data_IF_680709196100
#
_entry.id   IF_680709196100
#
_cell.length_a   1.000
_cell.length_b   1.000
_cell.length_c   1.000
_cell.angle_alpha   90.00
_cell.angle_beta   90.00
_cell.angle_gamma   90.00
#
_symmetry.space_group_name_H-M   'P 1'
#
loop_
_entity.id
_entity.type
_entity.pdbx_description
1 polymer ?
#
# COMPACT_ATOMS: atom_id res chain seq x y z
N UNK A 1 17.07 -39.90 -16.95
CA UNK A 1 16.04 -39.13 -15.87
C UNK A 1 17.17 -38.30 -15.06
N UNK A 2 17.41 -38.76 -14.03
CA UNK A 2 18.50 -38.17 -12.81
C UNK A 2 19.36 -36.92 -13.54
N UNK A 3 20.20 -37.52 -14.86
CA UNK A 3 20.50 -35.82 -15.28
C UNK A 3 19.72 -34.37 -15.63
N UNK A 4 18.24 -35.01 -15.91
CA UNK A 4 17.68 -33.57 -16.59
C UNK A 4 17.04 -32.79 -14.70
N UNK A 5 16.91 -33.93 -13.93
CA UNK A 5 16.39 -33.67 -12.99
C UNK A 5 17.72 -32.65 -12.11
N UNK A 6 19.01 -33.14 -12.20
CA UNK A 6 20.38 -32.48 -11.58
C UNK A 6 20.10 -31.00 -12.61
N UNK A 7 19.70 -30.80 -13.68
CA UNK A 7 19.67 -29.91 -14.61
C UNK A 7 19.08 -28.80 -14.26
N UNK A 8 17.60 -29.32 -13.74
CA UNK A 8 16.31 -28.61 -13.51
C UNK A 8 16.77 -28.07 -12.24
N UNK A 9 17.34 -28.52 -11.46
CA UNK A 9 17.86 -28.31 -9.87
C UNK A 9 19.12 -27.17 -9.77
N UNK A 10 20.06 -27.81 -10.60
CA UNK A 10 21.51 -26.74 -11.05
C UNK A 10 20.96 -25.52 -11.67
N UNK A 11 19.61 -25.33 -12.56
CA UNK A 11 19.08 -24.09 -13.26
C UNK A 11 18.46 -23.31 -12.11
N UNK A 12 17.92 -23.73 -11.38
CA UNK A 12 16.87 -22.88 -10.34
C UNK A 12 18.51 -22.48 -9.41
N UNK A 13 19.27 -23.09 -8.83
CA UNK A 13 19.92 -22.90 -7.69
C UNK A 13 20.76 -21.53 -8.23
N UNK A 14 21.44 -22.06 -9.84
CA UNK A 14 21.82 -20.81 -10.27
C UNK A 14 21.64 -19.57 -10.40
N UNK A 15 20.12 -19.61 -10.75
CA UNK A 15 19.67 -18.13 -11.30
C UNK A 15 19.38 -17.79 -10.05
N UNK A 16 18.86 -18.58 -8.37
CA UNK A 16 18.54 -17.80 -7.13
C UNK A 16 19.76 -16.80 -7.24
N UNK A 17 21.20 -18.01 -7.48
CA UNK A 17 22.45 -17.05 -6.90
C UNK A 17 22.70 -16.40 -7.55
N UNK A 18 22.10 -15.44 -9.13
CA UNK A 18 22.87 -14.65 -10.20
C UNK A 18 21.77 -13.51 -9.57
N UNK A 19 20.69 -13.73 -9.14
CA UNK A 19 19.58 -12.62 -9.00
C UNK A 19 19.39 -12.11 -7.61
N UNK A 20 19.31 -13.29 -6.78
CA UNK A 20 19.66 -13.02 -5.15
C UNK A 20 20.54 -13.28 -4.54
N UNK A 21 21.43 -14.18 -4.88
CA UNK A 21 22.99 -13.90 -4.38
C UNK A 21 24.03 -13.01 -4.74
N UNK A 22 23.21 -12.02 -5.29
CA UNK A 22 24.23 -10.67 -5.82
C UNK A 22 25.15 -11.50 -6.73
N UNK A 23 25.17 -12.94 -7.30
CA UNK A 23 25.89 -13.14 -7.82
C UNK A 23 26.12 -12.70 -9.61
N UNK A 24 25.37 -11.57 -10.08
CA UNK A 24 25.45 -11.18 -11.48
C UNK A 24 26.65 -9.98 -10.95
N UNK A 25 26.63 -9.25 -9.77
CA UNK A 25 27.35 -8.15 -9.88
C UNK A 25 28.90 -9.08 -9.75
N UNK A 26 28.89 -9.98 -9.36
CA UNK A 26 30.30 -10.70 -8.93
C UNK A 26 31.09 -11.40 -10.45
N UNK A 27 30.27 -11.63 -11.21
CA UNK A 27 30.37 -12.49 -12.10
C UNK A 27 30.60 -11.98 -13.60
N UNK A 28 29.48 -10.73 -13.54
CA UNK A 28 28.76 -10.41 -14.80
C UNK A 28 29.87 -8.89 -14.62
N UNK A 29 30.04 -8.18 -13.90
CA UNK A 29 31.10 -6.50 -13.81
C UNK A 29 29.45 -5.76 -13.39
N UNK A 30 27.87 -6.29 -13.23
CA UNK A 30 26.84 -5.21 -12.99
C UNK A 30 26.76 -4.44 -11.84
N UNK A 31 26.94 -3.24 -11.94
CA UNK A 31 26.78 -2.54 -10.60
C UNK A 31 25.68 -2.77 -9.76
N UNK A 32 24.67 -2.94 -10.43
CA UNK A 32 23.41 -3.15 -9.98
C UNK A 32 22.80 -4.26 -10.19
N UNK A 33 21.39 -4.77 -9.02
CA UNK A 33 20.41 -5.96 -10.02
C UNK A 33 19.63 -5.01 -9.85
N UNK A 34 18.69 -5.03 -10.61
CA UNK A 34 17.84 -3.87 -10.89
C UNK A 34 16.02 -4.37 -11.22
N UNK A 35 15.30 -3.95 -11.38
CA UNK A 35 13.91 -4.19 -11.23
C UNK A 35 13.67 -5.34 -12.44
N UNK A 36 13.93 -4.98 -13.52
CA UNK A 36 14.38 -5.40 -14.90
C UNK A 36 15.14 -6.63 -15.04
N UNK A 37 16.43 -7.08 -14.19
CA UNK A 37 16.50 -8.22 -14.41
C UNK A 37 16.19 -9.70 -13.33
N UNK A 38 15.29 -9.20 -12.29
CA UNK A 38 14.20 -9.78 -11.68
C UNK A 38 13.11 -10.19 -12.76
N UNK A 39 12.78 -9.08 -13.12
CA UNK A 39 11.90 -9.63 -13.78
C UNK A 39 11.66 -10.95 -15.28
N UNK A 40 13.39 -10.66 -16.02
CA UNK A 40 13.42 -11.52 -16.91
C UNK A 40 13.70 -12.62 -16.18
N UNK A 41 14.14 -12.75 -14.99
CA UNK A 41 14.36 -14.38 -14.50
C UNK A 41 13.35 -14.79 -13.92
N UNK A 42 12.48 -14.04 -13.17
CA UNK A 42 11.13 -14.41 -12.76
C UNK A 42 10.01 -15.13 -14.21
N UNK A 43 10.79 -14.55 -15.24
CA UNK A 43 9.91 -14.67 -16.73
C UNK A 43 10.63 -16.19 -17.12
N UNK A 44 11.94 -16.16 -17.15
CA UNK A 44 12.49 -17.56 -17.16
C UNK A 44 12.10 -18.61 -15.99
N UNK A 45 12.27 -18.18 -15.54
CA UNK A 45 11.08 -19.43 -14.42
C UNK A 45 9.96 -19.95 -14.64
N UNK A 46 8.85 -18.73 -15.14
CA UNK A 46 7.90 -19.21 -15.53
C UNK A 46 7.81 -20.12 -16.82
N UNK A 47 8.69 -19.67 -17.80
CA UNK A 47 8.77 -21.00 -19.01
C UNK A 47 9.66 -22.42 -18.65
N UNK A 48 10.02 -22.48 -17.77
CA UNK A 48 10.53 -23.35 -16.86
C UNK A 48 9.46 -24.56 -15.99
N UNK A 49 9.09 -23.79 -15.34
CA UNK A 49 7.35 -23.95 -14.93
C UNK A 49 6.51 -24.57 -15.45
N UNK A 50 6.64 -24.13 -17.12
CA UNK A 50 5.63 -24.85 -17.87
C UNK A 50 6.38 -25.94 -18.70
N UNK A 51 8.10 -26.17 -18.55
CA UNK A 51 8.29 -26.83 -19.49
C UNK A 51 8.06 -28.27 -19.10
N UNK A 52 8.28 -28.01 -17.25
CA UNK A 52 8.40 -29.45 -16.42
C UNK A 52 7.81 -30.21 -16.67
N UNK A 53 5.87 -29.99 -16.99
CA UNK A 53 5.25 -31.09 -17.01
C UNK A 53 4.93 -32.01 -18.70
N UNK A 54 5.78 -31.00 -19.07
CA UNK A 54 5.94 -31.68 -20.85
C UNK A 54 6.68 -32.80 -20.47
N UNK A 55 8.09 -32.66 -19.82
CA UNK A 55 9.36 -33.01 -19.91
C UNK A 55 8.95 -34.29 -19.07
N UNK A 56 8.21 -34.28 -17.78
CA UNK A 56 7.87 -35.19 -16.77
C UNK A 56 6.44 -36.19 -17.90
N UNK A 57 6.09 -36.00 -18.40
CA UNK A 57 5.18 -36.51 -19.31
C UNK A 57 5.56 -37.46 -20.26
N UNK A 58 6.90 -36.95 -20.71
CA UNK A 58 8.12 -37.23 -21.82
C UNK A 58 8.75 -38.72 -21.22
N UNK A 59 9.18 -38.60 -19.75
CA UNK A 59 9.79 -39.63 -19.18
C UNK A 59 8.74 -40.69 -18.82
N UNK A 60 7.16 -40.60 -18.27
CA UNK A 60 5.98 -41.04 -18.11
C UNK A 60 5.69 -42.20 -19.03
N UNK A 61 6.19 -41.75 -20.23
CA UNK A 61 5.69 -43.02 -21.64
C UNK A 61 7.10 -43.87 -21.92
N UNK A 62 8.03 -43.54 -21.26
CA UNK A 62 9.40 -44.51 -20.92
C UNK A 62 9.75 -45.34 -20.52
N UNK A 63 9.23 -44.71 -19.17
CA UNK A 63 9.37 -45.76 -17.88
C UNK A 63 8.55 -46.96 -17.37
N UNK A 64 9.32 -47.68 -16.89
CA UNK A 64 8.64 -48.81 -16.23
C UNK A 64 7.37 -48.49 -15.16
N UNK A 65 6.33 -49.56 -14.62
CA UNK A 65 5.48 -48.92 -13.68
C UNK A 65 6.13 -48.52 -12.20
N UNK A 66 7.16 -49.20 -11.94
CA UNK A 66 8.58 -49.71 -10.85
C UNK A 66 9.07 -48.10 -10.90
N UNK A 67 9.57 -47.35 -12.49
CA UNK A 67 10.42 -45.88 -11.88
C UNK A 67 8.98 -45.37 -11.88
N UNK A 68 8.08 -45.20 -12.11
CA UNK A 68 7.19 -44.30 -12.05
C UNK A 68 7.12 -43.12 -10.90
N UNK A 69 7.63 -43.94 -9.68
CA UNK A 69 7.61 -43.16 -8.66
C UNK A 69 8.52 -41.62 -8.64
N UNK A 70 9.48 -41.91 -9.12
CA UNK A 70 10.71 -41.00 -9.50
C UNK A 70 9.94 -39.63 -10.29
N UNK A 71 8.73 -39.86 -10.82
CA UNK A 71 8.14 -38.37 -11.41
C UNK A 71 7.50 -37.73 -10.37
N UNK A 72 7.44 -37.89 -8.99
CA UNK A 72 7.63 -37.01 -8.12
C UNK A 72 8.09 -36.27 -7.64
N UNK A 73 9.32 -36.38 -8.17
CA UNK A 73 10.52 -35.21 -8.59
C UNK A 73 10.12 -34.07 -9.37
N UNK A 74 9.75 -33.91 -10.66
CA UNK A 74 9.13 -33.51 -11.44
C UNK A 74 8.05 -32.32 -10.80
N UNK A 75 7.18 -32.80 -10.26
CA UNK A 75 6.40 -32.70 -9.27
C UNK A 75 6.81 -31.63 -8.08
N UNK A 76 7.91 -31.82 -7.42
CA UNK A 76 8.25 -31.46 -6.20
C UNK A 76 8.94 -30.11 -6.57
N UNK A 77 9.76 -30.33 -7.74
CA UNK A 77 10.80 -28.84 -8.74
C UNK A 77 9.24 -27.72 -8.96
N UNK A 78 8.28 -28.26 -9.58
CA UNK A 78 7.59 -27.51 -10.16
C UNK A 78 6.69 -26.68 -8.84
N UNK A 79 6.33 -27.42 -8.24
CA UNK A 79 5.35 -26.66 -6.85
C UNK A 79 6.02 -26.01 -5.84
N UNK A 80 7.40 -26.75 -5.49
CA UNK A 80 8.07 -26.20 -4.02
C UNK A 80 8.93 -25.26 -5.04
N UNK A 81 10.01 -26.15 -5.13
CA UNK A 81 11.32 -25.42 -5.59
C UNK A 81 11.51 -24.17 -6.77
N UNK A 82 10.34 -24.48 -7.99
CA UNK A 82 10.78 -22.90 -8.54
C UNK A 82 9.40 -21.89 -8.15
N UNK A 83 8.31 -22.14 -7.42
CA UNK A 83 7.62 -21.60 -7.02
C UNK A 83 7.97 -20.87 -6.09
N UNK A 84 8.71 -21.25 -5.04
CA UNK A 84 9.37 -20.60 -3.74
C UNK A 84 10.08 -19.94 -4.47
N UNK A 85 10.93 -19.60 -5.36
CA UNK A 85 12.08 -18.90 -5.69
C UNK A 85 11.52 -17.79 -6.62
N UNK A 86 10.63 -17.85 -7.41
CA UNK A 86 9.72 -16.83 -7.77
C UNK A 86 8.96 -16.34 -7.05
N UNK A 87 8.51 -16.74 -5.53
CA UNK A 87 7.71 -15.73 -5.04
C UNK A 87 8.64 -15.01 -3.94
N UNK A 88 9.99 -15.61 -3.67
CA UNK A 88 11.05 -15.05 -3.30
C UNK A 88 11.57 -13.53 -4.24
N UNK A 89 11.33 -13.91 -5.64
CA UNK A 89 12.36 -13.17 -6.65
C UNK A 89 10.81 -11.35 -6.47
N UNK A 90 9.61 -12.06 -5.79
CA UNK A 90 8.41 -10.83 -6.26
C UNK A 90 8.33 -10.07 -5.23
N UNK A 91 9.16 -11.25 -3.58
CA UNK A 91 9.15 -9.99 -2.30
C UNK A 91 10.75 -9.28 -2.45
N UNK A 92 11.37 -9.78 -3.33
CA UNK A 92 12.50 -8.61 -3.89
C UNK A 92 12.44 -7.59 -4.53
N UNK A 93 11.58 -7.81 -5.65
CA UNK A 93 10.80 -6.43 -6.33
C UNK A 93 10.21 -5.67 -5.14
N UNK A 94 9.01 -6.26 -3.96
CA UNK A 94 8.37 -5.32 -3.21
C UNK A 94 9.53 -4.36 -2.61
N UNK A 95 10.39 -5.32 -2.08
CA UNK A 95 11.23 -4.43 -0.99
C UNK A 95 12.55 -3.79 -1.52
N UNK A 96 12.60 -3.94 -2.54
CA UNK A 96 13.68 -2.56 -3.73
C UNK A 96 12.35 -1.18 -3.68
N UNK A 97 11.43 -1.66 -3.95
CA UNK A 97 10.30 -0.27 -4.14
C UNK A 97 9.97 0.36 -2.94
N UNK A 98 10.26 -0.78 -1.48
CA UNK A 98 10.26 0.03 0.08
C UNK A 98 11.14 0.49 0.27
N UNK A 99 12.59 0.43 -0.41
CA UNK A 99 14.16 0.97 0.07
C UNK A 99 13.53 2.27 -0.60
N UNK A 100 13.24 2.20 -1.64
CA UNK A 100 12.76 3.79 -2.62
C UNK A 100 12.34 4.51 -1.86
N UNK A 101 10.72 4.04 -1.35
CA UNK A 101 10.37 4.79 -0.75
C UNK A 101 11.05 5.23 0.93
N UNK A 102 11.60 4.44 1.18
CA UNK A 102 12.19 4.97 2.59
C UNK A 102 13.02 5.96 2.48
N UNK A 103 13.80 6.05 1.13
CA UNK A 103 14.66 7.33 0.47
C UNK A 103 14.50 8.24 0.33
N UNK A 104 13.22 8.24 -0.24
CA UNK A 104 12.46 9.67 -0.57
C UNK A 104 11.81 10.55 0.64
N UNK A 105 11.28 9.65 1.48
CA UNK A 105 10.62 9.61 2.71
C UNK A 105 11.39 10.76 3.65
N UNK A 106 13.39 9.73 3.74
CA UNK A 106 14.46 10.82 4.24
C UNK A 106 14.18 11.88 3.39
N UNK A 107 13.96 12.71 2.63
CA UNK A 107 14.16 13.82 1.97
C UNK A 107 12.50 14.43 2.39
N UNK A 108 11.63 13.75 2.98
CA UNK A 108 10.41 14.53 3.39
C UNK A 108 10.86 15.60 3.94
N UNK A 109 10.18 16.50 3.71
CA UNK A 109 9.64 18.03 4.86
C UNK A 109 8.16 18.18 4.63
N UNK A 110 7.82 18.74 5.94
CA UNK A 110 6.19 18.85 6.14
C UNK A 110 6.47 19.80 6.04
N UNK A 111 7.35 21.01 4.97
CA UNK A 111 6.74 22.25 5.56
C UNK A 111 5.95 22.43 4.01
N UNK A 112 4.88 23.10 4.36
CA UNK A 112 3.85 23.20 3.96
C UNK A 112 4.01 24.44 2.57
N UNK A 113 3.65 23.68 0.78
CA UNK A 113 3.93 24.17 -0.16
C UNK A 113 3.13 24.57 -1.04
N UNK A 114 2.55 24.99 -1.53
CA UNK A 114 1.48 25.74 -3.20
C UNK A 114 1.89 24.44 -3.98
N UNK A 115 0.91 23.05 -4.05
CA UNK A 115 0.84 22.23 -4.78
C UNK A 115 1.78 20.86 -4.38
N UNK A 116 1.73 19.93 -5.30
CA UNK A 116 2.26 18.35 -5.33
C UNK A 116 3.60 18.92 -4.40
N UNK A 117 4.14 17.99 -3.64
CA UNK A 117 5.58 17.77 -2.77
C UNK A 117 5.99 16.99 -3.87
N UNK A 118 7.93 17.55 -4.16
CA UNK A 118 8.71 16.48 -4.79
C UNK A 118 8.64 15.57 -4.67
N UNK A 119 8.96 14.61 -3.38
CA UNK A 119 9.21 13.59 -3.34
C UNK A 119 7.96 12.75 -3.51
N UNK A 120 6.85 13.26 -3.77
CA UNK A 120 5.67 12.10 -4.34
C UNK A 120 5.83 12.52 -5.91
N UNK A 121 6.17 13.28 -6.46
CA UNK A 121 6.19 13.37 -8.03
C UNK A 121 7.27 12.35 -8.29
N UNK A 122 7.85 12.12 -7.51
CA UNK A 122 9.50 11.31 -7.69
C UNK A 122 8.91 9.62 -7.52
N UNK A 123 8.04 9.30 -6.52
CA UNK A 123 7.81 8.88 -5.59
C UNK A 123 6.84 7.91 -6.82
N UNK A 124 5.80 8.84 -7.51
CA UNK A 124 4.35 7.81 -8.37
C UNK A 124 5.45 7.53 -9.82
N UNK A 125 6.95 8.56 -10.05
CA UNK A 125 7.65 8.70 -11.54
C UNK A 125 8.24 7.09 -11.64
N UNK A 126 8.87 6.29 -10.23
CA UNK A 126 9.53 5.59 -10.14
C UNK A 126 8.44 3.96 -9.72
N UNK A 127 7.52 4.61 -9.26
CA UNK A 127 6.10 3.22 -9.10
C UNK A 127 5.67 2.94 -10.64
N UNK A 128 5.43 4.28 -11.05
CA UNK A 128 5.07 3.97 -12.52
C UNK A 128 5.85 3.10 -13.35
N UNK A 129 7.23 3.52 -13.16
CA UNK A 129 8.47 2.84 -13.98
C UNK A 129 8.78 1.35 -14.11
N UNK A 130 8.68 1.30 -12.84
CA UNK A 130 8.36 -0.17 -12.04
C UNK A 130 7.47 -0.76 -12.97
N UNK A 131 5.75 -0.24 -12.52
CA UNK A 131 4.78 -1.01 -12.99
C UNK A 131 5.35 -1.71 -14.94
N UNK A 132 5.67 -0.79 -15.62
CA UNK A 132 6.08 -0.36 -17.07
C UNK A 132 6.95 -1.66 -17.18
N UNK A 133 7.94 -1.99 -16.35
CA UNK A 133 8.76 -2.99 -16.52
C UNK A 133 8.63 -4.00 -16.50
N UNK A 134 7.75 -4.28 -15.31
CA UNK A 134 7.07 -5.43 -14.85
C UNK A 134 5.83 -6.17 -16.37
N UNK A 135 5.14 -4.99 -16.26
CA UNK A 135 4.07 -5.57 -17.42
C UNK A 135 4.89 -5.38 -18.69
N UNK A 136 5.65 -5.44 -19.23
CA UNK A 136 6.28 -5.99 -20.48
C UNK A 136 7.24 -7.26 -20.33
N UNK A 137 7.57 -7.91 -19.23
CA UNK A 137 8.21 -9.21 -18.77
C UNK A 137 7.67 -10.18 -17.93
N UNK A 138 6.04 -9.56 -16.91
CA UNK A 138 5.50 -10.81 -16.83
C UNK A 138 3.87 -10.71 -17.02
N UNK A 139 3.10 -11.73 -16.86
CA UNK A 139 1.56 -11.84 -16.90
C UNK A 139 0.77 -10.74 -16.11
N UNK A 140 -0.31 -10.46 -16.43
CA UNK A 140 -1.20 -9.36 -16.04
C UNK A 140 -1.71 -9.67 -14.75
N UNK A 141 -1.69 -10.71 -14.41
CA UNK A 141 -2.11 -11.57 -12.91
C UNK A 141 -0.69 -11.73 -12.19
N UNK A 142 0.26 -11.24 -12.04
CA UNK A 142 1.31 -11.31 -11.52
C UNK A 142 1.95 -9.42 -11.24
N UNK A 143 2.04 -9.20 -12.39
CA UNK A 143 1.75 -7.58 -12.08
C UNK A 143 1.26 -7.05 -11.52
N UNK A 144 -0.52 -7.53 -11.64
CA UNK A 144 -0.98 -7.27 -9.94
C UNK A 144 -1.04 -7.21 -8.91
N UNK A 145 -0.57 -8.68 -8.54
CA UNK A 145 -0.46 -8.96 -7.11
C UNK A 145 0.76 -8.45 -6.64
N UNK A 146 1.84 -8.37 -7.49
CA UNK A 146 3.31 -7.19 -6.90
C UNK A 146 2.71 -6.32 -6.57
N UNK A 147 1.94 -5.49 -7.70
CA UNK A 147 1.75 -4.08 -7.33
C UNK A 147 0.73 -3.48 -6.30
N UNK A 148 -0.03 -4.74 -6.26
CA UNK A 148 -1.08 -4.22 -4.94
C UNK A 148 -0.14 -4.67 -3.36
N UNK A 149 0.55 -5.43 -3.71
CA UNK A 149 1.53 -5.46 -2.18
C UNK A 149 2.04 -3.77 -2.58
N UNK A 150 2.93 -3.03 -3.89
CA UNK A 150 3.97 -2.28 -3.43
C UNK A 150 2.69 -0.85 -3.15
N UNK A 151 1.62 -0.76 -3.66
CA UNK A 151 0.84 0.21 -2.88
C UNK A 151 0.29 -0.08 -1.88
N UNK A 152 0.49 -1.26 -1.10
CA UNK A 152 0.03 -1.37 0.39
C UNK A 152 1.04 -1.10 1.03
N UNK A 153 2.32 -1.51 0.87
CA UNK A 153 3.98 -0.81 1.44
C UNK A 153 3.60 1.17 1.46
N UNK A 154 3.43 1.04 0.32
CA UNK A 154 3.45 2.78 0.04
C UNK A 154 2.66 3.40 0.76
N UNK A 155 1.42 2.51 1.26
CA UNK A 155 0.13 3.66 1.62
C UNK A 155 0.75 3.78 3.50
N UNK A 156 0.81 2.30 3.56
CA UNK A 156 1.24 2.15 5.13
C UNK A 156 2.61 2.78 5.91
N UNK A 157 3.32 3.27 4.31
CA UNK A 157 4.88 3.88 5.16
C UNK A 157 4.51 5.69 5.03
N UNK A 158 4.20 5.72 4.31
CA UNK A 158 3.34 7.32 4.08
C UNK A 158 2.57 7.33 5.68
N UNK A 159 1.58 6.58 5.81
CA UNK A 159 1.10 7.06 6.65
C UNK A 159 1.54 6.97 8.22
N UNK A 160 2.81 6.17 8.41
CA UNK A 160 3.51 6.47 9.42
C UNK A 160 3.92 7.27 9.56
N UNK A 161 4.75 8.31 8.28
CA UNK A 161 5.47 9.65 8.23
C UNK A 161 4.63 10.27 8.67
N UNK A 162 3.11 10.87 8.15
CA UNK A 162 2.31 11.57 8.25
C UNK A 162 1.59 11.91 9.79
N UNK A 163 1.17 10.64 11.01
CA UNK A 163 1.60 10.21 11.66
C UNK A 163 2.17 10.89 12.35
N UNK A 164 3.50 10.89 12.25
CA UNK A 164 5.10 11.20 13.12
C UNK A 164 4.68 13.28 12.82
N UNK A 165 4.57 13.31 11.64
CA UNK A 165 4.88 14.79 11.93
C UNK A 165 3.65 15.24 12.45
N UNK A 166 2.54 14.59 12.21
CA UNK A 166 1.53 15.93 12.82
C UNK A 166 1.53 15.84 14.34
N UNK A 167 2.01 14.10 14.92
CA UNK A 167 2.30 14.49 16.56
C UNK A 167 3.66 15.48 16.90
N UNK A 168 4.09 15.33 16.01
CA UNK A 168 5.75 16.17 16.16
C UNK A 168 5.05 17.58 16.23
N UNK A 169 4.31 18.20 15.01
CA UNK A 169 3.90 19.46 15.07
C UNK A 169 2.70 20.08 16.73
N UNK A 170 2.03 18.75 17.30
CA UNK A 170 1.28 19.49 18.33
C UNK A 170 2.00 19.56 19.62
N UNK A 171 3.78 18.78 19.66
CA UNK A 171 4.27 19.10 20.63
C UNK A 171 5.12 20.13 20.28
N UNK A 172 4.85 21.46 20.43
CA UNK A 172 5.93 22.65 20.34
C UNK A 172 6.60 22.94 21.11
N UNK A 173 7.86 23.15 20.58
CA UNK A 173 9.46 23.41 21.02
C UNK A 173 8.81 23.78 22.57
N UNK A 174 9.57 22.82 24.13
CA UNK A 174 9.93 23.53 25.05
C UNK A 174 10.98 24.98 24.94
N UNK A 175 10.50 26.04 24.76
CA UNK A 175 11.55 27.07 25.02
C UNK A 175 11.46 28.41 24.52
N UNK A 176 10.30 28.77 23.91
CA UNK A 176 9.94 30.10 23.14
C UNK A 176 8.60 30.60 23.36
N UNK A 177 8.01 31.31 24.81
CA UNK A 177 6.66 31.23 24.45
C UNK A 177 6.68 32.91 25.37
N UNK A 178 6.86 33.72 24.58
CA UNK A 178 6.35 35.37 25.10
C UNK A 178 5.59 35.00 23.98
N UNK A 179 4.12 35.35 24.04
CA UNK A 179 2.93 35.88 23.12
C UNK A 179 1.80 34.99 22.55
N UNK A 180 0.94 35.05 22.49
CA UNK A 180 -0.47 34.53 22.56
C UNK A 180 -0.32 33.86 21.15
N UNK A 181 -0.30 32.71 20.86
CA UNK A 181 -0.20 32.59 19.09
C UNK A 181 -1.27 31.01 18.96
N UNK A 182 -2.80 31.05 19.71
CA UNK A 182 -2.99 29.76 19.61
C UNK A 182 -3.69 29.37 18.11
N UNK A 183 -3.92 30.83 17.64
CA UNK A 183 -4.39 30.32 15.71
C UNK A 183 -3.30 30.01 14.95
N UNK A 184 -2.38 30.57 14.94
CA UNK A 184 -1.44 30.65 14.04
C UNK A 184 -0.07 28.80 13.51
N UNK A 185 -0.35 28.48 14.85
CA UNK A 185 -0.11 27.12 15.28
C UNK A 185 -1.19 26.37 14.29
N UNK A 186 -2.20 26.86 14.74
CA UNK A 186 -3.19 25.74 14.30
C UNK A 186 -3.64 26.05 12.52
N UNK A 187 -3.28 27.33 12.32
CA UNK A 187 -3.13 27.54 10.62
C UNK A 187 -2.23 26.67 9.92
N UNK A 188 -1.04 26.21 10.21
CA UNK A 188 0.00 26.08 10.16
C UNK A 188 -0.19 24.84 10.12
N UNK A 189 -0.56 23.98 10.92
CA UNK A 189 -1.27 22.66 10.87
C UNK A 189 -2.18 21.81 10.14
N UNK A 190 -3.29 22.86 9.91
CA UNK A 190 -3.87 22.88 8.66
C UNK A 190 -3.41 22.87 7.56
N UNK A 191 -2.46 23.91 7.05
CA UNK A 191 -2.09 23.87 6.44
C UNK A 191 -1.15 22.89 5.51
N UNK A 192 -0.61 22.34 6.38
CA UNK A 192 0.26 21.37 6.19
C UNK A 192 -0.03 20.00 5.93
N UNK A 193 -1.57 19.30 6.32
CA UNK A 193 -2.28 18.86 6.32
C UNK A 193 -3.04 18.88 4.90
N UNK A 194 -3.57 19.90 4.41
CA UNK A 194 -3.96 20.24 3.25
C UNK A 194 -2.86 19.72 2.62
N UNK A 195 -2.09 20.42 2.57
CA UNK A 195 -0.46 20.15 1.27
C UNK A 195 -0.49 18.37 1.27
N UNK A 196 -0.48 17.53 2.42
CA UNK A 196 -0.71 16.62 2.51
C UNK A 196 -1.74 15.50 2.03
N UNK A 197 -2.60 16.45 2.20
CA UNK A 197 -3.88 15.77 1.43
C UNK A 197 -3.58 15.89 -0.26
N UNK A 198 -3.51 17.01 -0.56
CA UNK A 198 -3.30 17.19 -2.19
C UNK A 198 -1.76 16.27 -2.94
N UNK A 199 -1.30 15.76 -1.95
CA UNK A 199 -0.16 14.50 -2.05
C UNK A 199 -1.02 13.50 -2.24
N UNK A 200 -1.61 13.19 -1.16
CA UNK A 200 -2.35 11.54 -1.11
C UNK A 200 -3.41 11.42 -2.61
N UNK A 201 -4.07 12.46 -2.71
CA UNK A 201 -4.59 12.40 -3.79
C UNK A 201 -4.04 12.28 -5.19
N UNK A 202 -2.83 13.03 -5.40
CA UNK A 202 -2.15 13.06 -6.06
C UNK A 202 -1.59 11.46 -6.35
N UNK A 203 -1.33 10.66 -5.68
CA UNK A 203 -0.71 9.42 -5.65
C UNK A 203 -2.47 8.88 -6.20
N UNK A 204 -2.91 8.60 -5.46
CA UNK A 204 -4.48 8.07 -5.44
C UNK A 204 -4.57 7.90 -7.02
N UNK A 205 -4.81 9.37 -7.70
CA UNK A 205 -4.97 9.46 -9.12
C UNK A 205 -4.19 9.18 -10.58
N UNK A 206 -3.14 9.29 -10.28
CA UNK A 206 -1.78 8.53 -10.49
C UNK A 206 -1.69 6.69 -10.59
N UNK A 207 -2.32 6.35 -9.80
CA UNK A 207 -1.97 5.03 -9.46
C UNK A 207 -3.36 4.40 -9.77
N UNK A 208 -3.97 4.90 -9.71
CA UNK A 208 -5.50 4.34 -10.27
C UNK A 208 -5.45 4.38 -11.89
N UNK A 209 -4.52 5.42 -12.24
CA UNK A 209 -4.51 5.20 -13.80
C UNK A 209 -3.69 3.98 -14.78
N UNK A 210 -3.07 3.28 -13.72
CA UNK A 210 -2.22 1.89 -14.34
C UNK A 210 -3.04 1.18 -14.45
N UNK A 211 -3.13 0.32 -15.55
CA UNK A 211 -3.84 -0.91 -16.55
C UNK A 211 -3.22 -2.02 -15.68
N UNK A 212 -4.01 -2.79 -15.58
CA UNK A 212 -4.16 -4.47 -14.90
C UNK A 212 -3.31 -4.69 -13.54
N UNK A 213 -4.11 -3.27 -12.71
CA UNK A 213 -3.57 -3.35 -11.07
C UNK A 213 -5.06 -3.06 -10.77
N UNK A 214 -5.24 -3.69 -9.69
CA UNK A 214 -6.30 -3.30 -8.68
C UNK A 214 -6.72 -2.09 -7.98
N UNK A 215 -7.21 -1.29 -7.61
CA UNK A 215 -7.70 0.15 -7.29
C UNK A 215 -6.56 0.68 -6.10
N UNK A 216 -5.79 1.44 -6.17
CA UNK A 216 -4.86 1.94 -4.84
C UNK A 216 -6.25 2.13 -3.99
N UNK A 217 -5.98 1.70 -2.77
CA UNK A 217 -7.10 2.35 -1.42
C UNK A 217 -6.66 4.13 -1.01
N UNK A 218 -7.74 4.41 -1.32
CA UNK A 218 -8.27 5.96 -1.05
C UNK A 218 -7.36 6.09 0.95
N UNK A 219 -7.30 5.21 1.50
CA UNK A 219 -7.20 5.27 3.15
C UNK A 219 -6.31 6.23 3.67
N UNK A 220 -5.26 7.15 2.95
CA UNK A 220 -4.37 8.23 3.27
C UNK A 220 -5.35 8.95 3.24
N UNK A 221 -6.06 9.72 2.10
CA UNK A 221 -7.24 10.30 2.20
C UNK A 221 -7.83 10.59 3.27
N UNK A 222 -8.71 9.34 3.58
CA UNK A 222 -9.78 9.56 4.78
C UNK A 222 -8.75 9.55 6.01
N UNK A 223 -7.76 9.08 6.60
CA UNK A 223 -6.76 9.23 7.54
C UNK A 223 -6.46 10.60 7.94
N UNK A 224 -6.22 11.65 6.88
CA UNK A 224 -5.46 13.05 6.92
C UNK A 224 -6.75 13.77 7.28
N UNK A 225 -8.10 13.51 6.50
CA UNK A 225 -8.96 14.33 6.84
C UNK A 225 -9.49 14.00 7.95
N UNK A 226 -9.56 13.40 8.88
CA UNK A 226 -9.77 12.79 10.19
C UNK A 226 -8.77 13.47 11.19
N UNK A 227 -7.80 13.73 10.70
CA UNK A 227 -6.38 14.37 11.41
C UNK A 227 -6.72 15.85 11.13
N UNK A 228 -7.66 16.49 10.44
CA UNK A 228 -8.29 18.15 10.54
C UNK A 228 -8.68 18.65 12.10
N UNK A 229 -8.10 19.50 12.29
CA UNK A 229 -8.57 20.28 13.40
C UNK A 229 -9.94 20.91 13.16
N UNK A 230 -10.93 21.28 14.02
CA UNK A 230 -12.68 21.34 13.83
C UNK A 230 -11.85 23.29 13.34
N UNK A 231 -12.67 24.21 12.40
CA UNK A 231 -12.27 25.67 12.96
C UNK A 231 -13.49 25.81 14.00
N UNK A 232 -12.89 27.19 14.89
CA UNK A 232 -14.23 27.25 15.61
C UNK A 232 -15.09 28.25 14.54
N UNK A 233 -16.00 27.58 14.59
CA UNK A 233 -17.20 28.55 13.75
C UNK A 233 -17.39 30.03 14.48
N UNK A 234 -17.08 30.84 13.50
CA UNK A 234 -17.45 32.39 14.57
C UNK A 234 -18.51 32.44 13.76
N UNK A 235 -19.79 33.16 14.80
CA UNK A 235 -21.38 33.57 15.10
C UNK A 235 -21.12 34.14 13.07
N UNK A 236 -22.37 34.15 12.65
CA UNK A 236 -23.03 34.55 11.42
C UNK A 236 -22.77 36.36 11.56
N UNK A 237 -22.18 37.34 11.49
CA UNK A 237 -22.63 39.05 11.65
C UNK A 237 -23.82 38.97 10.64
N UNK A 238 -24.89 38.79 10.99
CA UNK A 238 -26.16 39.13 10.54
C UNK A 238 -26.28 40.79 10.48
N UNK A 239 -25.62 41.03 9.47
CA UNK A 239 -26.11 42.54 8.37
C UNK A 239 -27.79 42.38 8.09
N UNK A 240 -28.22 43.36 9.03
CA UNK A 240 -30.14 43.88 8.45
C UNK A 240 -30.03 44.91 8.82
N UNK A 241 -30.30 45.62 7.73
CA UNK A 241 -30.41 47.28 7.45
C UNK A 241 -32.03 47.68 8.36
N UNK A 242 -31.67 49.12 8.08
CA UNK A 242 -33.29 49.91 8.53
C UNK A 242 -34.24 49.35 7.82
N UNK A 243 -35.17 49.71 8.74
CA UNK A 243 -36.54 50.53 8.62
C UNK A 243 -37.50 50.35 9.34
N UNK A 244 -37.84 51.88 9.74
CA UNK A 244 -39.11 52.26 10.47
C UNK A 244 -40.23 52.33 10.67
N UNK A 245 -41.00 51.87 11.76
CA UNK A 245 -42.25 52.33 12.12
C UNK A 245 -43.58 51.52 12.40
N UNK A 246 -43.93 52.00 13.95
CA UNK A 246 -45.64 52.12 14.03
C UNK A 246 -45.95 50.53 14.71
N UNK A 247 -46.10 50.34 15.90
CA UNK A 247 -47.38 50.01 17.05
C UNK A 247 -48.69 50.56 16.40
N UNK A 248 -50.21 50.16 17.16
CA UNK A 248 -50.15 49.60 17.87
C UNK A 248 -51.12 48.47 18.63
N UNK A 249 -50.98 47.89 19.72
CA UNK A 249 -51.86 47.04 20.44
C UNK A 249 -52.84 45.90 20.07
N UNK A 250 -52.51 44.59 20.88
CA UNK A 250 -53.25 44.30 21.28
C UNK A 250 -53.07 42.86 22.44
N UNK A 251 -54.00 42.25 23.56
CA UNK A 251 -52.91 41.31 24.30
C UNK A 251 -54.57 40.57 24.62
N UNK A 252 -55.04 39.61 24.43
CA UNK A 252 -54.76 38.71 25.98
C UNK A 252 -54.42 37.42 25.60
N UNK A 253 -53.44 36.82 26.30
CA UNK A 253 -53.47 35.60 27.34
C UNK A 253 -53.49 34.32 26.99
N UNK A 254 -52.72 33.42 27.05
CA UNK A 254 -52.72 31.73 27.63
C UNK A 254 -51.97 31.11 27.50
N UNK A 255 -51.71 30.25 28.82
CA UNK A 255 -51.55 29.01 28.84
C UNK A 255 -49.71 28.86 28.38
N UNK A 256 -48.59 28.44 29.60
CA UNK A 256 -47.74 27.44 29.56
C UNK A 256 -48.18 25.86 29.28
N UNK A 257 -46.95 25.43 28.34
CA UNK A 257 -46.47 23.96 28.64
C UNK A 257 -45.32 24.18 27.82
N UNK A 258 -44.09 23.14 28.49
CA UNK A 258 -42.68 22.48 28.00
C UNK A 258 -42.66 21.82 26.87
N UNK A 259 -41.19 22.56 26.02
CA UNK A 259 -40.63 21.53 25.11
C UNK A 259 -40.19 20.20 25.47
N UNK A 260 -40.41 18.93 24.98
CA UNK A 260 -39.47 18.09 25.44
C UNK A 260 -38.17 18.76 24.51
N UNK A 261 -36.80 18.15 25.28
CA UNK A 261 -35.61 17.72 25.22
C UNK A 261 -35.14 17.11 24.29
N UNK A 262 -34.60 16.96 23.27
CA UNK A 262 -34.18 15.96 22.28
C UNK A 262 -32.16 15.94 22.56
N UNK A 263 -32.20 14.77 23.41
CA UNK A 263 -30.77 14.45 23.41
C UNK A 263 -30.20 13.77 22.20
N UNK A 264 -29.01 14.67 21.64
CA UNK A 264 -28.27 14.27 20.66
C UNK A 264 -27.14 13.61 20.91
N UNK A 265 -27.43 11.92 21.51
CA UNK A 265 -26.15 10.56 21.91
C UNK A 265 -25.35 11.24 20.35
N UNK A 266 -23.62 11.46 20.60
CA UNK A 266 -22.62 11.76 20.36
C UNK A 266 -22.06 10.17 20.15
N UNK A 267 -22.08 9.34 19.22
CA UNK A 267 -21.21 8.29 18.96
C UNK A 267 -19.71 8.62 19.42
N UNK A 268 -19.53 7.04 20.34
CA UNK A 268 -17.82 7.54 21.19
C UNK A 268 -17.03 7.15 20.18
N UNK A 269 -15.91 8.18 19.90
CA UNK A 269 -14.08 8.14 19.62
C UNK A 269 -13.79 6.70 19.63
N UNK A 270 -13.75 5.84 18.23
CA UNK A 270 -12.92 4.78 18.56
C UNK A 270 -11.49 5.67 18.55
N UNK A 271 -10.31 4.95 19.39
CA UNK A 271 -8.60 5.30 19.58
C UNK A 271 -8.61 4.57 18.38
N UNK A 272 -7.56 5.90 17.54
CA UNK A 272 -6.30 5.20 16.64
C UNK A 272 -6.04 4.25 16.42
N UNK A 273 -5.32 3.57 18.03
CA UNK A 273 -4.40 2.24 17.68
C UNK A 273 -5.54 1.23 17.80
N UNK A 274 -6.94 1.37 18.09
CA UNK A 274 -7.33 -0.22 17.20
C UNK A 274 -7.76 0.31 15.73
N UNK A 275 -7.53 1.15 15.22
CA UNK A 275 -7.65 0.95 13.52
C UNK A 275 -6.43 0.48 13.19
N UNK A 276 -5.07 1.16 13.69
CA UNK A 276 -3.60 0.24 13.28
C UNK A 276 -3.57 -0.87 13.75
N UNK A 277 -4.68 -1.93 14.88
CA UNK A 277 -4.80 -3.17 15.08
C UNK A 277 -5.62 -4.22 14.33
N UNK A 278 -6.87 -3.27 13.74
CA UNK A 278 -7.49 -3.93 12.68
C UNK A 278 -6.15 -4.40 11.00
N UNK A 279 -5.82 -3.16 10.69
CA UNK A 279 -4.74 -2.95 9.81
C UNK A 279 -3.51 -4.81 9.87
N UNK A 280 -3.14 -4.47 11.10
CA UNK A 280 -2.64 -5.98 11.29
C UNK A 280 -2.99 -7.71 11.23
N UNK A 281 -4.24 -7.46 11.41
CA UNK A 281 -4.99 -8.32 11.27
C UNK A 281 -5.08 -8.91 9.58
N UNK A 282 -5.21 -7.93 9.01
CA UNK A 282 -5.57 -7.89 7.53
C UNK A 282 -4.29 -8.91 6.89
N UNK A 283 -3.56 -8.81 7.46
CA UNK A 283 -2.00 -9.29 6.17
C UNK A 283 -1.42 -10.46 7.06
N UNK A 284 -2.35 -11.41 7.63
CA UNK A 284 -2.30 -12.52 7.78
C UNK A 284 -3.35 -13.68 7.64
N UNK A 285 -3.62 -13.91 6.34
CA UNK A 285 -4.79 -15.18 5.59
C UNK A 285 -4.40 -16.38 6.10
N UNK A 286 -4.12 -17.16 6.89
CA UNK A 286 -3.91 -18.39 6.79
C UNK A 286 -4.61 -19.52 5.84
N UNK A 287 -3.56 -19.31 4.79
CA UNK A 287 -3.70 -20.71 3.75
C UNK A 287 -4.46 -21.76 4.32
N UNK A 288 -6.16 -21.59 3.95
CA UNK A 288 -6.93 -22.79 4.25
C UNK A 288 -6.62 -24.08 4.08
N UNK A 289 -6.26 -25.24 3.95
CA UNK A 289 -6.13 -26.28 3.31
C UNK A 289 -7.60 -26.93 2.74
N UNK A 290 -7.90 -26.79 1.52
CA UNK A 290 -8.71 -27.69 0.98
C UNK A 290 -8.93 -28.92 1.63
N UNK A 291 -9.93 -29.41 2.49
CA UNK A 291 -10.25 -30.69 2.72
C UNK A 291 -11.69 -30.89 2.36
N UNK A 292 -11.23 -32.46 1.47
CA UNK A 292 -12.64 -32.33 0.94
C UNK A 292 -13.43 -32.71 1.67
N UNK A 293 -14.70 -33.39 2.01
CA UNK A 293 -15.62 -34.09 2.74
C UNK A 293 -15.84 -35.40 2.43
N UNK A 294 -16.05 -36.57 3.68
CA UNK A 294 -16.28 -37.70 3.01
C UNK A 294 -17.43 -37.82 3.00
N UNK A 295 -17.73 -38.59 1.48
CA UNK A 295 -19.15 -39.74 1.14
C UNK A 295 -19.22 -40.75 2.06
N UNK A 296 -19.94 -40.71 3.00
CA UNK A 296 -20.68 -41.91 3.72
C UNK A 296 -21.96 -41.93 3.23
N UNK A 297 -22.48 -42.79 2.34
CA UNK A 297 -23.44 -43.81 2.29
C UNK A 297 -22.81 -44.91 1.17
#
# INVERSE_FOLDING_TARGET
MSRVIEFLKAFNSRTCQVVLGAGAMRSAGLKNITAKHLALASQSLSIMIALIPYVRETFRRHLSQKQAVMLVEFDKLKHQDYQEHQNEIHAKLIAIMGDRLNAHIRTFQSTPREGVNSYMTVLVRETVTLHKVLSRHLSAAVVEDVMVQVFAAINHRLLEEYAKSSFAQRRGTPGVRLFPAFDNERFLTNLCLDSLLTDARFLHQKLAELKNVGKPSAMLEIVIAELRVPQPTSPAVNATNFNSAKSPATIPNAASVPRPQTLHHRPPRIPIEILLQHVYAGTHLPRMLSAAPPILV
#
